data_IF_563409423239
#
_entry.id   IF_563409423239
#
_cell.length_a   1.000
_cell.length_b   1.000
_cell.length_c   1.000
_cell.angle_alpha   90.00
_cell.angle_beta   90.00
_cell.angle_gamma   90.00
#
_symmetry.space_group_name_H-M   'P 1'
#
loop_
_entity.id
_entity.type
_entity.pdbx_description
1 polymer ?
#
# COMPACT_ATOMS: atom_id res chain seq x y z
N UNK A 1 -1.01 -9.26 -14.85
CA UNK A 1 -0.51 -8.45 -13.97
C UNK A 1 -1.22 -7.85 -12.40
N UNK A 2 -2.38 -8.87 -12.02
CA UNK A 2 -3.10 -8.44 -10.70
C UNK A 2 -2.40 -9.32 -9.39
N UNK A 3 -1.62 -9.94 -9.58
CA UNK A 3 -0.96 -10.75 -8.82
C UNK A 3 -0.11 -9.88 -7.68
N UNK A 4 0.64 -9.19 -8.24
CA UNK A 4 1.61 -8.04 -7.16
C UNK A 4 0.56 -7.00 -6.31
N UNK A 5 -0.43 -6.62 -7.09
CA UNK A 5 -1.17 -5.61 -6.11
C UNK A 5 -1.99 -6.56 -5.27
N UNK A 6 -2.37 -7.30 -5.90
CA UNK A 6 -3.22 -8.40 -4.53
C UNK A 6 -2.10 -8.93 -3.42
N UNK A 7 -1.26 -9.30 -3.99
CA UNK A 7 0.03 -9.84 -3.30
C UNK A 7 0.38 -8.38 -1.97
N UNK A 8 0.27 -7.72 -2.55
CA UNK A 8 0.73 -6.11 -2.05
C UNK A 8 -0.50 -5.85 -0.45
N UNK A 9 -1.78 -5.91 -1.24
CA UNK A 9 -2.78 -5.57 -0.03
C UNK A 9 -3.28 -6.49 0.58
N UNK A 10 -3.14 -8.22 0.15
CA UNK A 10 -3.12 -8.91 1.15
C UNK A 10 -1.89 -9.23 2.57
N UNK A 11 -0.49 -8.97 2.17
CA UNK A 11 -0.03 -8.32 3.44
C UNK A 11 -0.16 -6.80 4.07
N UNK A 12 -0.91 -6.46 3.37
CA UNK A 12 -1.10 -4.96 3.99
C UNK A 12 -1.93 -5.24 5.02
N UNK A 13 -2.69 -5.54 4.61
CA UNK A 13 -4.44 -6.48 5.74
C UNK A 13 -3.75 -7.09 6.67
N UNK A 14 -2.86 -8.10 5.97
CA UNK A 14 -2.11 -9.38 7.44
C UNK A 14 -1.25 -8.24 8.77
N UNK A 15 -1.09 -7.59 8.14
CA UNK A 15 -0.16 -6.60 9.33
C UNK A 15 -1.06 -5.91 10.22
N UNK A 16 -2.47 -5.01 9.25
CA UNK A 16 -3.39 -3.74 9.81
C UNK A 16 -4.31 -4.89 11.35
N UNK A 17 -4.92 -6.25 10.36
CA UNK A 17 -5.34 -7.12 11.36
C UNK A 17 -4.68 -7.80 12.58
N UNK A 18 -3.25 -8.17 12.23
CA UNK A 18 -2.66 -8.41 13.15
C UNK A 18 -2.47 -7.86 14.29
N UNK A 19 -1.69 -7.08 14.08
CA UNK A 19 -1.13 -5.71 15.05
C UNK A 19 -1.44 -4.47 15.62
N UNK A 20 -2.84 -4.17 14.73
CA UNK A 20 -3.08 -2.85 14.76
C UNK A 20 -2.70 -1.90 13.78
N UNK A 21 -3.71 -0.91 13.11
CA UNK A 21 -3.07 -0.02 12.77
C UNK A 21 -1.90 1.24 13.01
N UNK A 22 -0.51 0.88 12.46
CA UNK A 22 0.56 2.11 13.15
C UNK A 22 1.02 2.48 11.73
N UNK A 23 1.23 3.67 11.28
CA UNK A 23 1.96 4.30 10.14
C UNK A 23 3.02 3.70 9.47
N UNK A 24 4.13 3.92 10.82
CA UNK A 24 5.81 3.25 10.33
C UNK A 24 5.80 1.83 10.61
N UNK A 25 4.49 1.04 10.54
CA UNK A 25 4.68 -0.62 10.32
C UNK A 25 4.17 -0.72 8.56
N UNK A 26 3.52 0.17 8.08
CA UNK A 26 3.18 0.46 6.68
C UNK A 26 3.42 0.63 6.09
N UNK A 27 4.96 2.10 6.46
CA UNK A 27 5.80 2.77 5.75
C UNK A 27 6.97 1.40 5.50
N UNK A 28 7.08 0.63 6.55
CA UNK A 28 8.09 -0.07 6.93
C UNK A 28 7.87 -1.33 5.94
N UNK A 29 6.54 -2.10 5.82
CA UNK A 29 6.04 -3.02 5.12
C UNK A 29 6.10 -2.64 3.76
N UNK A 30 5.88 -1.44 3.15
CA UNK A 30 6.01 -0.70 1.67
C UNK A 30 7.38 -0.77 1.48
N UNK A 31 7.96 -0.30 2.08
CA UNK A 31 9.41 -0.08 1.69
C UNK A 31 10.50 -2.00 1.69
N UNK A 32 10.15 -2.84 2.55
CA UNK A 32 10.51 -4.16 2.21
C UNK A 32 10.02 -4.79 1.01
N UNK A 33 8.45 -4.52 0.81
CA UNK A 33 8.07 -5.02 -0.29
C UNK A 33 8.74 -4.66 -1.73
N UNK A 34 9.09 -3.25 -1.50
CA UNK A 34 9.65 -2.42 -2.67
C UNK A 34 11.38 -2.86 -2.93
N UNK A 35 11.68 -3.69 -1.75
CA UNK A 35 13.38 -4.53 -1.78
C UNK A 35 13.06 -6.01 -2.35
N UNK A 36 12.07 -6.62 -2.22
CA UNK A 36 11.83 -8.15 -1.81
C UNK A 36 11.17 -8.31 -3.70
N UNK A 37 10.34 -7.33 -4.20
CA UNK A 37 9.38 -7.63 -5.13
C UNK A 37 10.21 -6.92 -6.52
N UNK A 38 10.19 -7.37 -7.99
CA UNK A 38 9.81 -6.35 -8.81
C UNK A 38 9.02 -6.29 -9.30
N UNK A 39 8.14 -5.08 -9.68
CA UNK A 39 6.92 -4.85 -10.25
C UNK A 39 6.68 -3.93 -10.92
N UNK A 40 5.93 -3.42 -12.03
CA UNK A 40 6.14 -2.69 -13.60
C UNK A 40 4.89 -1.83 -13.59
N UNK A 41 3.91 -2.49 -12.71
CA UNK A 41 2.74 -1.50 -12.19
C UNK A 41 2.65 -0.75 -11.97
N UNK A 42 2.75 0.68 -13.02
CA UNK A 42 2.51 2.14 -12.62
C UNK A 42 1.97 2.64 -11.25
N UNK A 43 0.41 2.62 -10.73
CA UNK A 43 -0.44 2.63 -9.67
C UNK A 43 -0.17 2.05 -8.34
N UNK A 44 0.29 0.44 -8.28
CA UNK A 44 1.06 -0.20 -7.25
C UNK A 44 2.88 0.78 -6.48
N UNK A 45 3.19 1.27 -8.05
CA UNK A 45 4.67 1.60 -7.64
C UNK A 45 4.77 3.18 -6.91
N UNK A 46 3.51 4.01 -7.42
CA UNK A 46 3.01 5.10 -6.69
C UNK A 46 2.37 4.74 -5.79
N UNK A 47 1.76 3.83 -5.11
CA UNK A 47 1.22 3.21 -3.61
C UNK A 47 2.58 3.23 -2.90
N UNK A 48 3.15 2.10 -3.21
CA UNK A 48 4.38 1.62 -2.41
C UNK A 48 5.31 2.63 -2.31
N UNK A 49 6.04 3.57 -3.26
CA UNK A 49 6.65 4.73 -2.97
C UNK A 49 6.08 5.74 -2.19
N UNK A 50 4.48 5.81 -2.00
CA UNK A 50 4.28 6.95 -1.26
C UNK A 50 4.14 6.19 0.44
N UNK A 51 3.73 5.24 0.50
CA UNK A 51 3.54 4.20 1.62
C UNK A 51 4.84 4.74 2.68
N UNK A 52 6.27 4.27 1.86
CA UNK A 52 7.36 4.10 2.27
C UNK A 52 8.07 5.67 2.75
N UNK A 53 7.22 6.39 2.53
CA UNK A 53 7.41 7.83 3.12
C UNK A 53 6.53 8.65 3.77
N UNK A 54 5.78 7.45 4.77
CA UNK A 54 4.84 7.87 5.98
C UNK A 54 5.93 8.27 7.06
N UNK A 55 6.54 7.23 7.60
CA UNK A 55 7.99 7.51 8.28
C UNK A 55 8.34 8.74 8.14
N UNK A 56 8.49 9.49 7.21
CA UNK A 56 9.47 10.66 7.25
C UNK A 56 8.59 11.66 8.31
N UNK A 57 7.57 11.84 8.99
CA UNK A 57 6.82 12.38 9.81
C UNK A 57 5.82 12.56 10.02
N UNK A 58 4.87 13.10 11.22
CA UNK A 58 3.54 13.42 11.20
C UNK A 58 2.80 13.89 10.00
N UNK A 59 3.29 14.84 9.39
CA UNK A 59 2.55 15.34 8.35
C UNK A 59 2.57 14.68 7.24
N UNK A 60 3.52 13.52 7.27
CA UNK A 60 2.85 12.35 6.13
C UNK A 60 2.33 11.22 6.42
N UNK A 61 1.71 11.17 7.58
CA UNK A 61 1.04 9.97 7.97
C UNK A 61 0.23 9.99 7.56
N UNK A 62 -1.11 9.15 7.27
CA UNK A 62 -2.39 8.73 7.36
C UNK A 62 -3.26 8.33 8.64
N UNK A 63 -4.36 8.22 8.90
CA UNK A 63 -4.83 7.23 9.39
C UNK A 63 -5.10 6.38 8.35
N UNK A 64 -5.85 5.02 8.89
CA UNK A 64 -6.32 3.75 8.71
C UNK A 64 -7.49 4.35 7.57
N UNK A 65 -8.15 4.91 7.68
CA UNK A 65 -9.49 5.79 7.29
C UNK A 65 -9.07 6.37 5.82
N UNK A 66 -7.74 7.22 6.16
CA UNK A 66 -7.25 7.81 5.04
C UNK A 66 -6.14 6.77 3.93
N UNK A 67 -5.89 5.97 4.44
CA UNK A 67 -5.15 4.37 4.02
C UNK A 67 -5.96 3.83 3.34
N UNK A 68 -6.56 3.99 3.36
CA UNK A 68 -7.86 2.43 3.18
C UNK A 68 -8.88 3.13 1.95
N UNK A 69 -8.87 4.44 1.75
CA UNK A 69 -9.31 5.40 0.65
C UNK A 69 -8.17 5.52 -0.33
N UNK A 70 -7.02 6.22 0.24
CA UNK A 70 -5.85 6.11 -0.96
C UNK A 70 -5.92 5.14 -1.10
N UNK A 71 -5.67 3.74 -0.80
CA UNK A 71 -5.66 2.24 -1.54
C UNK A 71 -6.77 2.22 -2.43
N UNK A 72 -8.08 2.69 -2.42
CA UNK A 72 -9.45 2.57 -3.02
C UNK A 72 -9.01 3.19 -4.29
N UNK A 73 -8.61 4.60 -3.54
CA UNK A 73 -8.36 5.45 -5.61
C UNK A 73 -7.43 5.00 -6.15
N UNK A 74 -6.51 4.57 -5.88
CA UNK A 74 -5.39 4.59 -6.32
C UNK A 74 -5.21 3.22 -7.23
N UNK A 75 -5.82 2.21 -6.73
CA UNK A 75 -5.79 0.81 -7.03
C UNK A 75 -6.93 0.14 -7.58
N UNK A 76 -8.23 1.41 -7.96
CA UNK A 76 -9.26 0.76 -8.62
C UNK A 76 -9.03 -0.08 -9.76
N UNK A 77 -10.43 -1.81 -8.77
CA UNK A 77 -10.02 -2.41 -10.35
C UNK A 77 -10.95 -1.70 -11.18
N UNK A 78 -10.09 -1.91 -12.55
CA UNK A 78 -10.67 -1.19 -13.96
C UNK A 78 -11.99 -2.19 -13.92
N UNK A 79 -13.21 -0.79 -14.27
CA UNK A 79 -14.19 -1.36 -14.29
C UNK A 79 -13.95 -1.81 -15.92
N UNK A 80 -14.39 -3.39 -15.82
CA UNK A 80 -14.53 -4.54 -17.09
C UNK A 80 -15.31 -3.69 -18.19
N UNK A 81 -14.58 -3.64 -19.48
CA UNK A 81 -15.21 -2.53 -20.45
C UNK A 81 -16.28 -3.82 -21.03
N UNK A 82 -17.35 -3.54 -20.74
CA UNK A 82 -18.76 -3.99 -21.67
C UNK A 82 -18.54 -4.07 -22.65
#
# INVERSE_FOLDING_TARGET
>A
MSDMRDKFLEGLNLIINSGGYYPDKIARYACEFNLDYDFDDPYLNHVVNFLQGMDAGPEFELSETELRFFLKEKLKPQPESE
#
